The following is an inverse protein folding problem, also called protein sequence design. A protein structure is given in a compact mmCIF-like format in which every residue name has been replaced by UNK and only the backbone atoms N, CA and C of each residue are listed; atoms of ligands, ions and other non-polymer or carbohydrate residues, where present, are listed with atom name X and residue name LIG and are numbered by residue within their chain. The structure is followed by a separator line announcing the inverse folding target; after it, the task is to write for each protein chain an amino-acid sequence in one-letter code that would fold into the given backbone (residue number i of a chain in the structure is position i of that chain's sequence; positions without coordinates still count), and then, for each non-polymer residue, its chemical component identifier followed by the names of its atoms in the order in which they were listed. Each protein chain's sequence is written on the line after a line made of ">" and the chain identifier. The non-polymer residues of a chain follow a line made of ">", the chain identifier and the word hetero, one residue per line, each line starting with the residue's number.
data_IF_655999049031
#
_entry.id   IF_655999049031
#
_cell.length_a   1.000
_cell.length_b   1.000
_cell.length_c   1.000
_cell.angle_alpha   90.00
_cell.angle_beta   90.00
_cell.angle_gamma   90.00
#
_symmetry.space_group_name_H-M   'P 1'
#
loop_
_entity.id
_entity.type
_entity.pdbx_description
1 polymer ?
#
# COMPACT_ATOMS: atom_id res chain seq x y z
N UNK A 1 11.05 10.05 4.59
CA UNK A 1 9.95 10.41 4.74
C UNK A 1 9.32 10.90 3.72
N UNK A 2 8.59 10.50 2.58
CA UNK A 2 7.49 10.73 1.39
C UNK A 2 6.49 11.44 1.58
N UNK A 3 6.16 12.46 1.41
CA UNK A 3 4.30 13.13 1.43
C UNK A 3 4.06 13.17 0.20
N UNK A 4 3.24 12.75 -0.07
CA UNK A 4 2.46 13.27 -1.13
C UNK A 4 0.66 14.02 -1.21
N UNK A 5 0.64 15.23 -1.62
CA UNK A 5 -0.43 16.11 -1.91
C UNK A 5 -1.50 15.65 -2.92
N UNK A 6 -2.71 15.50 -3.07
CA UNK A 6 -3.39 15.94 -4.47
C UNK A 6 -4.82 16.68 -4.13
N UNK A 7 -4.15 17.95 -4.49
CA UNK A 7 -5.74 18.82 -3.89
C UNK A 7 -5.79 19.14 -2.28
N UNK A 8 -6.86 18.68 -2.12
CA UNK A 8 -7.26 18.56 -0.37
C UNK A 8 -6.68 17.00 0.75
N UNK A 9 -6.38 16.49 0.05
CA UNK A 9 -6.07 15.33 0.41
C UNK A 9 -4.44 15.07 0.74
N UNK A 10 -4.00 14.46 1.52
CA UNK A 10 -2.60 14.03 2.03
C UNK A 10 -2.35 12.60 2.07
N UNK A 11 -1.30 12.10 1.54
CA UNK A 11 -0.43 10.49 2.05
C UNK A 11 0.80 11.01 2.34
N UNK A 12 1.29 10.07 3.32
CA UNK A 12 2.33 10.47 4.29
C UNK A 12 2.90 8.74 3.81
N UNK A 13 4.35 8.06 3.40
CA UNK A 13 4.85 7.06 3.07
C UNK A 13 6.18 7.14 3.96
N UNK A 14 6.42 6.23 4.90
CA UNK A 14 7.58 6.34 5.62
C UNK A 14 8.49 4.82 5.61
N UNK A 15 9.51 4.79 5.04
CA UNK A 15 10.18 3.49 4.95
C UNK A 15 10.87 3.64 6.11
N UNK A 16 11.11 2.45 7.01
CA UNK A 16 11.56 2.09 7.77
C UNK A 16 12.84 0.51 7.64
N UNK A 17 13.82 1.01 8.62
CA UNK A 17 14.61 -0.42 7.98
C UNK A 17 13.89 -2.30 8.07
N UNK A 18 12.95 -2.37 9.15
CA UNK A 18 12.11 -3.26 9.00
C UNK A 18 10.51 -3.22 8.75
N UNK A 19 10.37 -2.19 7.97
CA UNK A 19 8.61 -1.94 8.17
C UNK A 19 8.23 -0.66 7.31
N UNK A 20 6.80 -0.36 6.10
CA UNK A 20 6.79 0.73 5.74
C UNK A 20 5.29 1.16 6.61
N UNK A 21 5.39 2.52 7.02
CA UNK A 21 4.48 2.95 7.52
C UNK A 21 3.78 4.23 6.54
N UNK A 22 2.63 4.00 6.52
CA UNK A 22 1.61 5.02 5.84
C UNK A 22 0.64 5.38 6.88
N UNK A 23 0.58 6.56 5.95
CA UNK A 23 -0.45 7.55 7.04
C UNK A 23 -1.34 8.62 5.97
N UNK A 24 -2.82 8.02 5.71
CA UNK A 24 -3.47 8.62 4.25
C UNK A 24 -4.76 9.41 5.05
N UNK A 25 -5.28 10.29 4.71
CA UNK A 25 -6.19 10.68 5.36
C UNK A 25 -7.88 10.35 4.99
N UNK A 26 -7.73 9.16 5.23
CA UNK A 26 -8.96 8.13 4.91
C UNK A 26 -9.51 8.31 3.27
N UNK A 27 -8.73 8.26 2.19
CA UNK A 27 -9.21 8.22 0.92
C UNK A 27 -8.51 6.69 0.42
N UNK A 28 -9.36 6.03 0.12
CA UNK A 28 -9.05 4.72 -0.29
C UNK A 28 -8.02 5.00 -2.01
N UNK A 29 -8.03 5.72 -2.15
CA UNK A 29 -6.95 5.98 -3.63
C UNK A 29 -5.67 6.30 -3.38
N UNK A 30 -5.49 7.17 -2.40
CA UNK A 30 -4.33 7.34 -1.82
C UNK A 30 -3.39 6.06 -1.47
N UNK A 31 -4.11 5.40 -0.74
CA UNK A 31 -3.52 4.29 0.05
C UNK A 31 -3.18 3.46 -0.86
N UNK A 32 -4.09 3.26 -2.20
CA UNK A 32 -4.25 2.26 -3.44
C UNK A 32 -2.81 2.65 -4.13
N UNK A 33 -2.85 4.01 -4.36
CA UNK A 33 -1.10 4.26 -5.11
C UNK A 33 -0.27 4.01 -4.66
N UNK A 34 -0.39 3.94 -3.01
CA UNK A 34 0.96 3.57 -2.74
C UNK A 34 1.49 2.19 -2.88
N UNK A 35 -0.01 1.02 -2.69
CA UNK A 35 -0.30 0.13 -3.14
C UNK A 35 0.14 -0.64 -3.98
N UNK A 36 0.01 0.12 -5.15
CA UNK A 36 0.71 -0.20 -6.72
C UNK A 36 2.09 0.28 -6.62
N UNK A 37 2.63 1.35 -6.17
CA UNK A 37 3.98 1.47 -6.38
C UNK A 37 4.87 0.57 -5.32
N UNK A 38 4.06 0.04 -4.12
CA UNK A 38 4.68 -1.38 -3.32
C UNK A 38 4.98 -3.12 -4.13
N UNK A 39 4.04 -2.79 -5.08
CA UNK A 39 3.46 -3.97 -5.12
C UNK A 39 4.75 -4.25 -7.07
N UNK A 40 5.42 -2.95 -7.23
CA UNK A 40 6.47 -3.23 -8.20
C UNK A 40 7.65 -3.27 -7.98
N UNK A 41 7.79 -3.12 -6.62
CA UNK A 41 9.04 -3.60 -5.84
C UNK A 41 9.01 -5.07 -4.49
N UNK A 42 7.93 -5.68 -4.98
CA UNK A 42 7.80 -6.91 -4.20
C UNK A 42 6.74 -7.56 -3.80
N UNK A 43 6.40 -8.23 -3.69
CA UNK A 43 5.26 -8.74 -4.02
C UNK A 43 4.47 -9.33 -2.32
N UNK A 44 5.34 -9.67 -1.44
CA UNK A 44 5.72 -10.24 -0.69
C UNK A 44 5.26 -8.70 0.58
N UNK A 45 4.80 -8.10 0.79
CA UNK A 45 4.10 -7.41 1.38
C UNK A 45 3.20 -7.41 2.22
N UNK A 46 2.98 -7.31 3.26
CA UNK A 46 2.09 -7.51 4.20
C UNK A 46 1.36 -5.91 4.67
N UNK A 47 0.41 -5.52 4.54
CA UNK A 47 -0.85 -4.30 4.59
C UNK A 47 -1.56 -4.88 5.50
N UNK A 48 -1.43 -4.01 6.96
CA UNK A 48 -1.74 -3.93 8.39
C UNK A 48 -2.53 -2.48 8.79
N UNK A 49 -3.24 -2.41 8.83
CA UNK A 49 -4.48 -1.53 9.38
C UNK A 49 -5.18 -1.73 10.83
N UNK A 50 -4.46 -1.38 11.57
CA UNK A 50 -4.97 -2.01 13.51
C UNK A 50 -5.91 -1.21 13.37
N UNK A 51 -6.52 0.04 13.33
CA UNK A 51 -7.64 1.00 13.56
C UNK A 51 -8.57 0.38 12.95
N UNK A 52 -8.55 -0.24 11.89
CA UNK A 52 -10.27 -1.03 11.10
C UNK A 52 -9.67 -2.17 11.40
N UNK A 53 -9.11 -3.12 11.83
CA UNK A 53 -8.64 -4.52 11.52
C UNK A 53 -8.24 -5.11 10.47
N UNK A 54 -7.87 -4.55 9.11
CA UNK A 54 -7.59 -5.07 8.10
C UNK A 54 -6.84 -5.44 7.74
N UNK A 55 -6.10 -6.61 7.35
CA UNK A 55 -4.89 -7.11 6.67
C UNK A 55 -4.86 -7.72 5.64
N UNK A 56 -3.93 -7.64 4.82
CA UNK A 56 -3.94 -8.37 3.40
C UNK A 56 -2.58 -8.57 2.84
N UNK A 57 -2.06 -9.77 2.11
CA UNK A 57 -1.15 -9.39 1.51
C UNK A 57 -1.05 -8.94 -0.01
N UNK A 58 -0.41 -7.76 -0.33
CA UNK A 58 0.03 -7.06 -1.85
C UNK A 58 -0.46 -8.52 -3.00
N UNK A 59 -0.51 -9.32 -2.57
CA UNK A 59 -1.00 -10.10 -3.74
C UNK A 59 -1.09 -9.65 -4.98
N UNK A 60 -0.40 -10.42 -6.16
CA UNK A 60 -0.79 -9.70 -7.85
C UNK A 60 -1.92 -9.64 -7.88
N UNK A 61 -2.34 -8.57 -8.53
CA UNK A 61 -3.65 -8.38 -9.09
C UNK A 61 -4.50 -9.14 -10.04
N UNK A 62 -3.43 -10.17 -10.48
CA UNK A 62 -3.74 -10.98 -11.96
C UNK A 62 -2.81 -12.32 -11.32
N UNK A 63 -3.45 -13.37 -10.89
CA UNK A 63 -2.99 -14.86 -10.65
C UNK A 63 -3.55 -14.96 -12.15
N UNK A 64 -2.33 -15.29 -13.26
CA UNK A 64 -2.45 -15.76 -14.68
C UNK A 64 -2.33 -17.45 -13.98
N UNK A 65 -3.11 -17.98 -13.91
CA UNK A 65 -3.42 -18.92 -14.04
C UNK A 65 -3.29 -19.63 -15.35
N UNK A 66 -2.23 -20.03 -15.69
CA UNK A 66 -1.57 -20.35 -17.06
C UNK A 66 -2.12 -21.88 -16.87
N UNK A 67 -2.96 -22.53 -16.96
CA UNK A 67 -2.85 -24.16 -17.46
C UNK A 67 -2.06 -24.55 -18.30
N UNK A 68 -1.09 -25.22 -18.23
CA UNK A 68 0.02 -25.38 -19.56
C UNK A 68 -1.00 -26.78 -19.62
#
# INVERSE_FOLDING_TARGET
>A
THTLYTGAEYGEIMVKPHYIRMNTSGNVSMETTFFEVLRKCELTFLAMDYENTKYGWLNPLKQVRTYV
#
